data_IF_963760849216
#
_entry.id   IF_963760849216
#
_cell.length_a   1.000
_cell.length_b   1.000
_cell.length_c   1.000
_cell.angle_alpha   90.00
_cell.angle_beta   90.00
_cell.angle_gamma   90.00
#
_symmetry.space_group_name_H-M   'P 1'
#
loop_
_entity.id
_entity.type
_entity.pdbx_description
1 polymer ?
#
# COMPACT_ATOMS: atom_id res chain seq x y z
N UNK A 1 -7.19 30.28 -9.33
CA UNK A 1 -5.76 29.52 -8.84
C UNK A 1 -5.86 29.33 -7.65
N UNK A 2 -6.05 28.27 -7.38
CA UNK A 2 -5.67 28.51 -6.02
C UNK A 2 -4.72 27.30 -5.76
N UNK A 3 -3.50 27.87 -6.04
CA UNK A 3 -1.92 27.10 -6.17
C UNK A 3 -1.63 27.29 -4.90
N UNK A 4 -1.10 25.84 -4.20
CA UNK A 4 -0.79 25.76 -2.84
C UNK A 4 0.17 24.38 -2.47
N UNK A 5 -1.39 23.49 -2.54
CA UNK A 5 -1.15 22.06 -2.07
C UNK A 5 -1.15 21.33 -3.28
N UNK A 6 -0.16 20.35 -3.31
CA UNK A 6 0.01 18.66 -3.93
C UNK A 6 -1.40 17.95 -4.30
N UNK A 7 -1.72 18.02 -5.71
CA UNK A 7 -3.19 17.82 -5.41
C UNK A 7 -3.36 16.29 -5.18
N UNK A 8 -2.03 15.51 -4.95
CA UNK A 8 -1.75 14.39 -4.31
C UNK A 8 -0.81 14.56 -3.03
N UNK A 9 -1.93 14.15 -2.08
CA UNK A 9 -1.11 14.05 -0.35
C UNK A 9 -1.37 13.08 0.39
N UNK A 10 -1.49 12.66 1.97
CA UNK A 10 -2.03 11.54 2.30
C UNK A 10 -3.16 11.58 2.69
N UNK A 11 -3.52 12.68 2.53
CA UNK A 11 -5.39 12.77 2.48
C UNK A 11 -6.11 12.50 1.23
N UNK A 12 -5.51 13.06 0.17
CA UNK A 12 -6.22 12.80 -1.47
C UNK A 12 -6.03 11.80 -1.79
N UNK A 13 -4.92 11.07 -1.52
CA UNK A 13 -3.72 10.14 -2.21
C UNK A 13 -5.05 8.37 -2.46
N UNK A 14 -6.03 8.27 -1.15
CA UNK A 14 -6.81 7.21 -1.47
C UNK A 14 -7.94 7.26 -2.31
N UNK A 15 -8.47 8.62 -1.81
CA UNK A 15 -9.62 9.18 -2.83
C UNK A 15 -9.08 9.29 -4.36
N UNK A 16 -8.03 9.64 -5.37
CA UNK A 16 -7.50 10.00 -5.76
C UNK A 16 -7.55 8.21 -6.90
N UNK A 17 -7.09 7.78 -6.02
CA UNK A 17 -6.21 6.31 -6.41
C UNK A 17 -7.84 5.35 -6.19
N UNK A 18 -8.74 5.55 -5.77
CA UNK A 18 -9.92 4.38 -6.10
C UNK A 18 -10.79 5.48 -7.34
N UNK A 19 -10.72 6.68 -7.04
CA UNK A 19 -11.29 6.65 -8.93
C UNK A 19 -10.38 6.98 -10.22
N UNK A 20 -9.07 6.55 -9.98
CA UNK A 20 -7.97 6.90 -11.21
C UNK A 20 -8.07 4.90 -11.17
N UNK A 21 -8.37 3.72 -10.02
CA UNK A 21 -8.95 2.40 -10.56
C UNK A 21 -10.32 2.29 -10.82
N UNK A 22 -11.43 3.35 -10.66
CA UNK A 22 -12.86 2.73 -10.96
C UNK A 22 -12.80 3.23 -12.77
N UNK A 23 -12.17 4.34 -12.96
CA UNK A 23 -12.03 4.76 -14.23
C UNK A 23 -10.89 4.36 -15.25
N UNK A 24 -10.25 3.34 -14.86
CA UNK A 24 -9.28 2.95 -15.14
C UNK A 24 -8.48 3.66 -16.33
N UNK A 25 -7.67 4.84 -15.05
CA UNK A 25 -7.20 5.79 -15.68
C UNK A 25 -6.09 5.27 -15.06
N UNK A 26 -4.56 4.87 -15.73
CA UNK A 26 -3.26 3.64 -15.07
C UNK A 26 -2.29 4.74 -14.81
N UNK A 27 -2.34 6.52 -15.49
CA UNK A 27 -1.42 7.53 -15.15
C UNK A 27 -2.04 8.09 -14.01
N UNK A 28 -2.60 7.97 -13.59
CA UNK A 28 -3.11 8.51 -12.31
C UNK A 28 -3.12 7.21 -11.19
N UNK A 29 -3.44 6.49 -11.42
CA UNK A 29 -2.81 5.12 -10.53
C UNK A 29 -1.44 5.44 -10.25
N UNK A 30 -0.65 5.37 -11.17
CA UNK A 30 0.80 5.33 -11.16
C UNK A 30 1.41 6.65 -10.12
N UNK A 31 0.93 7.84 -10.66
CA UNK A 31 0.99 9.18 -9.74
C UNK A 31 0.93 9.21 -8.66
N UNK A 32 -0.52 8.31 -7.94
CA UNK A 32 -0.70 7.92 -6.65
C UNK A 32 0.32 6.66 -6.18
N UNK A 33 0.59 5.78 -6.68
CA UNK A 33 1.72 5.29 -6.62
C UNK A 33 3.48 5.37 -6.23
N UNK A 34 3.28 6.41 -7.04
CA UNK A 34 4.68 7.03 -6.91
C UNK A 34 5.10 7.65 -5.65
N UNK A 35 3.94 8.75 -5.44
CA UNK A 35 3.41 9.43 -4.05
C UNK A 35 3.64 8.19 -2.94
N UNK A 36 2.89 7.38 -3.13
CA UNK A 36 3.28 6.48 -1.97
C UNK A 36 3.64 6.01 -1.43
N UNK A 37 4.95 5.51 -2.77
CA UNK A 37 6.63 5.23 -2.38
C UNK A 37 7.42 6.27 -1.72
N UNK A 38 7.18 7.67 -2.28
CA UNK A 38 8.40 8.51 -1.77
C UNK A 38 7.85 9.32 -0.86
N UNK A 39 7.11 9.78 -1.12
CA UNK A 39 6.22 11.26 -0.10
C UNK A 39 5.56 10.52 1.27
N UNK A 40 4.66 10.06 1.08
CA UNK A 40 3.56 9.04 1.89
C UNK A 40 4.50 8.81 3.71
N UNK A 41 3.22 9.13 4.84
CA UNK A 41 3.46 9.56 5.54
C UNK A 41 3.00 7.95 6.17
N UNK A 42 2.12 7.17 5.44
CA UNK A 42 1.14 6.36 5.67
C UNK A 42 1.43 5.02 6.72
N UNK A 43 1.44 4.44 7.99
CA UNK A 43 1.82 3.44 8.22
C UNK A 43 1.94 2.19 7.25
N UNK A 44 2.78 1.44 7.84
CA UNK A 44 3.56 0.57 6.91
C UNK A 44 1.37 -0.72 6.86
N UNK A 45 0.62 -1.20 7.90
CA UNK A 45 -0.15 -1.52 7.78
C UNK A 45 -1.15 -0.91 6.70
N UNK A 46 -1.14 0.60 7.01
CA UNK A 46 -2.13 1.26 5.86
C UNK A 46 -1.73 1.63 3.95
N UNK A 47 -0.62 1.14 3.90
CA UNK A 47 0.44 1.17 2.74
C UNK A 47 -0.44 0.01 2.03
N UNK A 48 0.23 -1.85 2.76
CA UNK A 48 -0.48 -2.88 3.01
C UNK A 48 -1.69 -2.99 2.49
N UNK A 49 -3.02 -2.24 2.93
CA UNK A 49 -4.49 -2.30 2.69
C UNK A 49 -4.33 -1.43 1.31
N UNK A 50 -4.05 -0.35 1.11
CA UNK A 50 -3.88 0.02 0.04
C UNK A 50 -3.01 -0.77 -1.12
N UNK A 51 -2.30 -1.40 -1.50
CA UNK A 51 -1.80 -2.71 -2.11
C UNK A 51 -2.88 -3.72 -2.68
N UNK A 52 -3.67 -4.02 -1.32
CA UNK A 52 -4.39 -5.23 -1.07
C UNK A 52 -5.60 -4.97 -2.39
N UNK A 53 -6.05 -3.57 -2.34
CA UNK A 53 -7.57 -2.62 -2.69
C UNK A 53 -7.39 -2.36 -4.12
N UNK A 54 -6.06 -2.05 -4.59
CA UNK A 54 -5.82 -1.79 -5.23
C UNK A 54 -4.43 -2.03 -6.60
N UNK A 55 -3.85 -3.28 -6.40
CA UNK A 55 -3.27 -3.93 -6.79
C UNK A 55 -1.51 -3.22 -7.09
N UNK A 56 -1.40 -2.42 -6.08
CA UNK A 56 -0.58 -1.46 -6.22
C UNK A 56 0.95 -2.63 -6.70
N UNK A 57 1.82 -2.69 -7.49
CA UNK A 57 2.53 -3.96 -7.48
C UNK A 57 4.39 -3.28 -6.95
N UNK A 58 4.10 -2.00 -7.31
CA UNK A 58 5.83 -1.38 -7.23
C UNK A 58 5.25 -1.03 -5.67
N UNK A 59 4.62 -1.05 -4.95
CA UNK A 59 4.74 -0.44 -3.53
C UNK A 59 4.25 -1.57 -2.58
N UNK A 60 4.01 -2.85 -3.44
CA UNK A 60 4.02 -4.14 -2.83
C UNK A 60 5.17 -5.12 -2.30
N UNK A 61 5.57 -4.90 -3.96
CA UNK A 61 7.21 -4.94 -3.41
C UNK A 61 8.45 -3.91 -2.89
N UNK A 62 7.94 -2.51 -2.13
CA UNK A 62 8.38 -2.10 -1.32
C UNK A 62 8.14 -2.66 0.08
N UNK A 63 6.66 -2.66 0.61
CA UNK A 63 5.96 -3.32 1.85
C UNK A 63 6.82 -4.35 1.84
N UNK A 64 7.08 -5.57 0.99
CA UNK A 64 7.48 -6.41 1.51
C UNK A 64 8.74 -6.96 1.76
N UNK A 65 9.76 -5.68 0.98
CA UNK A 65 11.25 -5.93 1.26
C UNK A 65 11.66 -5.08 2.92
N UNK A 66 10.54 -3.96 3.06
CA UNK A 66 10.80 -3.49 4.10
C UNK A 66 10.67 -4.48 5.90
N UNK A 67 9.46 -5.80 5.07
CA UNK A 67 9.28 -6.40 6.63
C UNK A 67 10.83 -7.50 6.52
N UNK A 68 11.52 -7.46 7.19
CA UNK A 68 12.67 -7.96 7.90
C UNK A 68 12.84 -8.65 9.39
N UNK A 69 11.52 -8.88 9.68
CA UNK A 69 11.17 -9.12 11.29
C UNK A 69 9.90 -9.76 11.53
N UNK A 70 10.25 -11.11 12.54
CA UNK A 70 8.21 -11.14 13.29
C UNK A 70 7.52 -9.74 13.39
N UNK A 71 7.75 -8.92 14.00
CA UNK A 71 7.38 -8.06 14.54
C UNK A 71 7.12 -6.86 13.31
N UNK A 72 7.81 -6.98 12.06
CA UNK A 72 7.45 -6.38 11.21
C UNK A 72 5.49 -6.96 10.95
N UNK A 73 5.95 -8.48 10.70
CA UNK A 73 4.76 -9.16 10.16
C UNK A 73 3.77 -8.83 11.24
N UNK A 74 3.68 -8.79 12.16
CA UNK A 74 2.91 -8.21 13.88
C UNK A 74 2.15 -7.11 13.53
N UNK A 75 3.30 -5.91 12.68
CA UNK A 75 3.09 -4.22 12.37
C UNK A 75 1.85 -4.34 11.72
N UNK A 76 2.19 -5.18 10.70
CA UNK A 76 1.33 -5.17 9.28
C UNK A 76 0.04 -5.79 9.21
N UNK A 77 -0.01 -6.31 10.06
CA UNK A 77 -1.37 -7.34 10.37
C UNK A 77 -2.59 -6.33 10.41
N UNK A 78 -3.86 -6.82 10.13
CA UNK A 78 -4.89 -6.37 10.43
C UNK A 78 -5.45 -7.19 11.88
N UNK A 79 -6.57 -6.25 12.43
CA UNK A 79 -7.17 -6.78 13.70
C UNK A 79 -7.70 -8.13 13.35
N UNK A 80 -8.28 -8.23 12.04
CA UNK A 80 -9.06 -9.53 11.50
C UNK A 80 -7.78 -9.86 10.82
N UNK A 81 -7.37 -10.75 10.40
CA UNK A 81 -6.68 -11.42 9.33
C UNK A 81 -7.44 -11.76 8.06
N UNK A 82 -8.65 -11.98 8.44
CA UNK A 82 -9.76 -12.36 6.94
C UNK A 82 -9.70 -10.99 6.37
N UNK A 83 -9.68 -10.02 6.84
CA UNK A 83 -10.08 -8.67 5.98
C UNK A 83 -8.56 -8.16 5.35
N UNK A 84 -7.20 -9.21 5.24
CA UNK A 84 -6.41 -9.15 4.41
C UNK A 84 -6.51 -9.88 3.17
N UNK A 85 -6.11 -9.49 2.10
CA UNK A 85 -6.16 -9.88 0.81
C UNK A 85 -5.23 -11.17 0.85
N UNK A 86 -6.14 -12.29 -0.02
CA UNK A 86 -5.50 -14.24 0.28
C UNK A 86 -3.72 -13.87 -0.26
N UNK A 87 -3.61 -12.91 -1.34
CA UNK A 87 -2.45 -12.58 -1.93
C UNK A 87 -1.16 -12.11 -1.81
N UNK A 88 -1.41 -11.18 -0.65
CA UNK A 88 -0.53 -10.90 0.36
C UNK A 88 -0.65 -11.22 1.63
N UNK A 89 -1.51 -11.87 1.74
CA UNK A 89 -1.66 -13.20 3.17
C UNK A 89 -0.67 -14.04 2.90
N UNK A 90 -0.54 -14.99 1.77
CA UNK A 90 0.14 -15.83 1.43
C UNK A 90 1.58 -15.69 1.24
N UNK A 91 1.45 -13.97 0.78
CA UNK A 91 3.14 -13.87 0.94
C UNK A 91 3.63 -13.29 1.98
N UNK A 92 2.84 -12.53 2.78
CA UNK A 92 3.25 -12.61 4.57
C UNK A 92 3.63 -13.94 5.04
N UNK A 93 3.04 -14.79 4.72
CA UNK A 93 3.12 -16.72 5.60
C UNK A 93 4.34 -16.82 4.99
N UNK A 94 4.59 -17.02 3.40
CA UNK A 94 6.02 -17.13 2.82
C UNK A 94 7.41 -16.25 3.45
N UNK A 95 6.90 -15.42 3.60
CA UNK A 95 7.99 -14.24 4.36
C UNK A 95 8.32 -14.84 6.15
N UNK A 96 7.09 -15.20 6.76
CA UNK A 96 7.18 -16.33 7.98
C UNK A 96 7.87 -16.85 8.13
N UNK A 97 7.89 -17.67 7.44
CA UNK A 97 8.85 -18.96 7.26
C UNK A 97 9.86 -18.67 7.15
N UNK A 98 10.25 -18.09 5.69
CA UNK A 98 11.79 -17.63 5.41
C UNK A 98 12.63 -16.99 6.70
N UNK A 99 11.64 -16.36 7.27
CA UNK A 99 12.56 -15.52 8.06
C UNK A 99 13.02 -16.29 9.66
N UNK A 100 12.77 -17.59 9.27
CA UNK A 100 12.93 -18.83 10.63
C UNK A 100 14.27 -19.52 10.03
#
# INVERSE_FOLDING_TARGET
MLYGESAIDDSTVEGILHIGDMYATPMVVRKCEEFLLEKSKKSAKKLLEMVARYNLENLKQKCMSEIKTVADIQAVLPSNVEDLDHQILAELFKKSISLH
#
